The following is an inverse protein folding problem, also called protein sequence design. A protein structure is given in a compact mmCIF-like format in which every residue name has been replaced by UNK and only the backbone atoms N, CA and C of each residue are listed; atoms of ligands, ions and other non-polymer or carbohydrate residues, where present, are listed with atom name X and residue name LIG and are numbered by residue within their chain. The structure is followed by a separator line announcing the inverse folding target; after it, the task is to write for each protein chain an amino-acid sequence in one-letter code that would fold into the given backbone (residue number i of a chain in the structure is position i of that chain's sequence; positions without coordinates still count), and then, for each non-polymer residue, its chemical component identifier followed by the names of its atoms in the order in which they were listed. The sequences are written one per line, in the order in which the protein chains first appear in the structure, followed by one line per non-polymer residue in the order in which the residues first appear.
data_IF_614486299013
#
_entry.id   IF_614486299013
#
_cell.length_a   1.000
_cell.length_b   1.000
_cell.length_c   1.000
_cell.angle_alpha   90.00
_cell.angle_beta   90.00
_cell.angle_gamma   90.00
#
_symmetry.space_group_name_H-M   'P 1'
#
loop_
_entity.id
_entity.type
_entity.pdbx_description
1 polymer ?
#
# COMPACT_ATOMS: atom_id res chain seq x y z
N UNK A 1 -9.93 39.97 -33.18
CA UNK A 1 -10.87 39.87 -31.84
C UNK A 1 -10.09 39.01 -30.73
N UNK A 2 -9.70 39.71 -29.85
CA UNK A 2 -9.03 38.82 -28.43
C UNK A 2 -9.37 39.39 -27.21
N UNK A 3 -9.23 38.71 -25.97
CA UNK A 3 -9.81 38.62 -25.10
C UNK A 3 -8.74 39.57 -23.95
N UNK A 4 -9.03 40.45 -23.00
CA UNK A 4 -8.34 40.87 -21.92
C UNK A 4 -9.16 41.39 -21.05
N UNK A 5 -8.53 41.02 -19.52
CA UNK A 5 -9.60 41.26 -18.32
C UNK A 5 -10.81 40.56 -18.92
N UNK A 6 -11.14 39.31 -18.97
CA UNK A 6 -12.06 38.68 -19.37
C UNK A 6 -13.52 39.59 -19.91
N UNK A 7 -12.41 40.59 -21.34
CA UNK A 7 -13.37 40.86 -22.14
C UNK A 7 -13.29 40.94 -23.73
N UNK A 8 -13.92 40.96 -24.39
CA UNK A 8 -13.57 40.53 -25.81
C UNK A 8 -13.57 42.02 -26.48
N UNK A 9 -12.01 42.23 -26.63
CA UNK A 9 -11.62 43.49 -27.21
C UNK A 9 -11.30 43.38 -29.07
N UNK A 10 -10.90 44.63 -29.57
CA UNK A 10 -10.27 44.58 -31.00
C UNK A 10 -9.30 45.24 -31.03
N UNK A 11 -8.26 44.44 -31.95
CA UNK A 11 -6.47 45.15 -31.70
C UNK A 11 -6.72 46.06 -32.73
N UNK A 12 -6.40 47.82 -32.84
CA UNK A 12 -6.35 48.80 -33.33
C UNK A 12 -4.91 48.89 -33.19
N UNK A 13 -4.58 49.70 -34.27
CA UNK A 13 -3.14 50.21 -34.25
C UNK A 13 -2.90 51.50 -33.61
N UNK A 14 -2.28 51.98 -32.94
CA UNK A 14 -1.80 52.80 -32.19
C UNK A 14 -2.37 54.38 -32.99
N UNK A 15 -1.64 54.13 -34.51
CA UNK A 15 -2.18 55.56 -35.77
C UNK A 15 -3.95 55.66 -35.77
N UNK A 16 -4.50 54.73 -35.64
CA UNK A 16 -6.09 54.75 -35.82
C UNK A 16 -6.78 55.39 -34.35
N UNK A 17 -5.99 55.54 -33.23
CA UNK A 17 -6.82 55.75 -31.64
C UNK A 17 -8.02 57.02 -32.30
N UNK A 18 -8.95 56.84 -31.45
CA UNK A 18 -10.11 57.42 -31.62
C UNK A 18 -10.89 57.22 -32.79
N UNK A 19 -10.58 56.40 -33.36
CA UNK A 19 -11.43 56.21 -35.56
C UNK A 19 -12.66 55.39 -34.47
N UNK A 20 -12.50 54.54 -33.55
CA UNK A 20 -13.55 53.43 -32.70
C UNK A 20 -13.89 54.17 -31.51
N UNK A 21 -14.95 54.53 -31.37
CA UNK A 21 -15.75 55.09 -29.83
C UNK A 21 -15.31 53.81 -29.31
N UNK A 22 -14.71 53.60 -27.83
CA UNK A 22 -14.08 52.64 -27.33
C UNK A 22 -13.96 52.63 -25.88
N UNK A 23 -13.64 51.77 -24.90
CA UNK A 23 -13.12 51.84 -23.66
C UNK A 23 -11.60 50.94 -24.07
N UNK A 24 -10.36 51.72 -23.73
CA UNK A 24 -9.50 51.40 -24.04
C UNK A 24 -8.64 50.09 -22.92
N UNK A 25 -8.83 49.16 -22.46
CA UNK A 25 -8.10 48.05 -21.98
C UNK A 25 -7.00 47.69 -21.99
N UNK A 26 -5.93 48.32 -22.42
CA UNK A 26 -4.14 48.74 -22.77
C UNK A 26 -3.64 48.32 -23.86
N UNK A 27 -2.71 48.33 -24.23
CA UNK A 27 -1.73 48.29 -25.05
C UNK A 27 -1.00 47.47 -25.55
N UNK A 28 -0.25 47.25 -26.48
CA UNK A 28 1.01 46.25 -26.25
C UNK A 28 2.14 46.72 -26.35
N UNK A 29 3.21 45.83 -25.71
CA UNK A 29 4.26 45.74 -25.07
C UNK A 29 5.44 46.80 -25.65
N UNK A 30 5.07 47.27 -27.23
CA UNK A 30 5.75 47.74 -28.07
C UNK A 30 5.08 49.13 -28.11
N UNK A 31 3.35 49.17 -27.40
CA UNK A 31 3.18 50.47 -27.85
C UNK A 31 2.27 50.78 -28.87
N UNK A 32 2.31 49.39 -30.04
CA UNK A 32 1.82 49.80 -31.69
C UNK A 32 0.46 49.17 -31.49
N UNK A 33 -0.10 48.39 -30.95
CA UNK A 33 -1.04 47.86 -30.91
C UNK A 33 -2.23 48.19 -29.64
N UNK A 34 -3.40 48.91 -29.81
CA UNK A 34 -4.80 49.24 -28.21
C UNK A 34 -5.39 48.20 -28.62
N UNK A 35 -5.81 47.67 -27.54
CA UNK A 35 -6.85 46.92 -27.13
C UNK A 35 -8.19 48.04 -26.57
N UNK A 36 -9.03 48.12 -27.68
CA UNK A 36 -10.49 48.59 -27.67
C UNK A 36 -11.76 47.42 -27.16
N UNK A 37 -12.43 47.86 -26.28
CA UNK A 37 -13.75 47.83 -26.59
C UNK A 37 -14.94 48.60 -26.66
N UNK A 38 -15.13 48.20 -28.04
CA UNK A 38 -16.09 48.93 -28.86
C UNK A 38 -17.31 49.28 -27.89
N UNK A 39 -17.91 50.09 -27.85
CA UNK A 39 -19.25 50.93 -27.48
C UNK A 39 -20.41 49.88 -27.63
N UNK A 40 -20.43 49.53 -28.86
CA UNK A 40 -21.75 48.74 -28.83
C UNK A 40 -21.33 47.34 -28.50
N UNK A 41 -20.37 46.85 -28.09
CA UNK A 41 -20.16 45.49 -27.66
C UNK A 41 -19.73 45.64 -26.31
N UNK A 42 -19.93 46.26 -25.60
CA UNK A 42 -19.73 46.41 -24.38
C UNK A 42 -21.25 45.98 -23.17
N UNK A 43 -22.24 46.30 -23.50
CA UNK A 43 -23.43 45.71 -23.14
C UNK A 43 -23.55 44.13 -23.32
N UNK A 44 -22.84 43.55 -24.31
CA UNK A 44 -22.79 41.91 -24.38
C UNK A 44 -21.69 41.73 -23.56
N UNK A 45 -20.40 42.43 -23.80
CA UNK A 45 -19.41 41.78 -22.66
C UNK A 45 -19.71 41.95 -20.97
N UNK A 46 -20.68 42.52 -20.59
CA UNK A 46 -21.50 42.83 -19.32
C UNK A 46 -22.16 41.68 -18.96
N UNK A 47 -23.09 41.64 -20.33
CA UNK A 47 -24.18 39.98 -20.21
C UNK A 47 -23.06 39.11 -20.27
N UNK A 48 -21.92 38.71 -20.81
CA UNK A 48 -21.51 37.03 -20.81
C UNK A 48 -20.74 36.92 -19.69
N UNK A 49 -19.91 38.49 -19.09
CA UNK A 49 -19.06 38.32 -17.51
C UNK A 49 -20.74 37.70 -16.69
N UNK A 50 -22.17 38.26 -16.14
CA UNK A 50 -22.84 38.05 -15.44
C UNK A 50 -23.17 36.81 -15.52
N UNK A 51 -23.54 36.19 -16.74
CA UNK A 51 -23.65 34.62 -16.79
C UNK A 51 -22.42 33.90 -16.43
N UNK A 52 -21.03 34.67 -16.79
CA UNK A 52 -20.35 33.52 -16.40
C UNK A 52 -20.17 33.60 -15.11
N UNK A 53 -20.51 34.93 -14.15
CA UNK A 53 -20.50 34.34 -12.58
C UNK A 53 -21.74 33.56 -12.37
N UNK A 54 -22.53 33.77 -12.67
CA UNK A 54 -23.86 32.74 -12.75
C UNK A 54 -23.85 31.60 -12.42
N UNK A 55 -23.12 30.85 -13.96
CA UNK A 55 -22.31 29.95 -14.06
C UNK A 55 -21.84 28.92 -12.85
N UNK A 56 -20.51 30.26 -12.18
CA UNK A 56 -19.66 29.61 -11.31
C UNK A 56 -20.47 29.35 -9.84
N UNK A 57 -21.24 30.69 -9.47
CA UNK A 57 -22.42 30.24 -8.42
C UNK A 57 -23.25 29.29 -8.57
N UNK A 58 -23.91 28.65 -10.12
CA UNK A 58 -24.52 27.28 -9.76
C UNK A 58 -23.74 25.86 -9.53
N UNK A 59 -22.66 26.21 -10.46
CA UNK A 59 -20.84 25.09 -9.94
C UNK A 59 -21.37 25.24 -8.58
N UNK A 60 -21.02 25.71 -7.85
CA UNK A 60 -21.08 26.57 -6.41
C UNK A 60 -22.26 25.39 -5.79
N UNK A 61 -22.91 26.12 -6.16
CA UNK A 61 -24.49 25.53 -5.61
C UNK A 61 -24.47 23.62 -5.63
N UNK A 62 -24.44 23.58 -6.92
CA UNK A 62 -24.57 22.08 -7.27
C UNK A 62 -23.32 21.06 -6.41
N UNK A 63 -22.77 21.76 -6.33
CA UNK A 63 -21.48 20.75 -5.25
C UNK A 63 -21.30 20.85 -3.90
N UNK A 64 -21.85 21.83 -3.72
CA UNK A 64 -22.43 21.99 -2.10
C UNK A 64 -23.06 21.36 -2.16
N UNK A 65 -24.09 20.91 -3.03
CA UNK A 65 -25.45 19.99 -2.30
C UNK A 65 -25.42 18.67 -2.40
N UNK A 66 -24.46 18.15 -3.40
CA UNK A 66 -23.79 16.66 -3.64
C UNK A 66 -22.99 16.70 -2.47
N UNK A 67 -21.68 17.58 -1.65
CA UNK A 67 -21.60 17.38 -0.32
C UNK A 67 -21.92 17.11 0.63
N UNK A 68 -22.52 17.94 0.75
CA UNK A 68 -23.82 17.93 2.11
C UNK A 68 -24.52 16.08 1.70
N UNK A 69 -24.90 15.94 0.69
CA UNK A 69 -25.28 14.29 0.85
C UNK A 69 -24.65 13.40 0.86
N UNK A 70 -23.29 13.23 0.66
CA UNK A 70 -21.82 12.57 0.89
C UNK A 70 -22.09 12.65 2.34
N UNK A 71 -21.44 13.93 2.82
CA UNK A 71 -21.56 14.52 4.09
C UNK A 71 -22.25 13.36 5.37
N UNK A 72 -23.98 13.17 4.75
CA UNK A 72 -24.78 12.37 5.76
C UNK A 72 -24.41 11.51 5.97
N UNK A 73 -24.24 10.37 4.94
CA UNK A 73 -23.27 9.14 5.07
C UNK A 73 -21.66 8.69 5.36
N UNK A 74 -21.04 10.24 5.62
CA UNK A 74 -19.68 9.71 6.22
C UNK A 74 -19.15 8.86 7.00
N UNK A 75 -19.90 8.64 7.50
CA UNK A 75 -19.49 7.49 9.01
C UNK A 75 -19.80 6.53 8.40
N UNK A 76 -20.45 5.88 7.54
CA UNK A 76 -20.81 4.80 6.93
C UNK A 76 -20.09 4.72 5.94
N UNK A 77 -19.48 5.56 5.55
CA UNK A 77 -18.42 5.30 4.42
C UNK A 77 -17.34 4.52 4.38
N UNK A 78 -16.85 5.40 5.58
CA UNK A 78 -16.06 5.33 6.48
C UNK A 78 -15.65 4.20 7.36
N UNK A 79 -16.59 3.58 7.75
CA UNK A 79 -16.57 2.11 8.30
C UNK A 79 -16.85 1.42 6.97
N UNK A 80 -17.14 1.54 6.50
CA UNK A 80 -17.26 0.39 4.73
C UNK A 80 -15.95 0.09 4.37
N UNK A 81 -14.94 1.84 4.39
CA UNK A 81 -13.41 1.64 4.25
C UNK A 81 -12.38 0.25 5.33
N UNK A 82 -12.78 0.65 6.78
CA UNK A 82 -12.24 -0.32 7.24
C UNK A 82 -12.69 -1.62 7.40
N UNK A 83 -14.16 -1.92 6.67
CA UNK A 83 -14.50 -3.23 6.61
C UNK A 83 -14.02 -3.77 5.16
N UNK A 84 -13.65 -3.36 4.45
CA UNK A 84 -13.00 -4.02 3.20
C UNK A 84 -11.66 -3.60 3.02
N UNK A 85 -11.05 -2.67 4.03
CA UNK A 85 -9.14 -3.20 4.38
C UNK A 85 -9.56 -4.92 5.06
N UNK A 86 -10.25 -5.10 6.13
CA UNK A 86 -10.36 -6.09 6.91
C UNK A 86 -10.57 -7.61 5.62
N UNK A 87 -11.55 -7.26 5.04
CA UNK A 87 -12.04 -8.43 4.02
C UNK A 87 -10.81 -8.67 2.90
N UNK A 88 -9.81 -7.87 2.51
CA UNK A 88 -8.99 -7.30 1.33
C UNK A 88 -8.15 -7.99 2.00
N UNK A 89 -7.40 -8.34 2.81
CA UNK A 89 -6.38 -8.65 3.75
C UNK A 89 -6.58 -10.22 3.96
N UNK A 90 -8.00 -10.68 4.67
CA UNK A 90 -8.61 -11.97 4.07
C UNK A 90 -8.07 -12.54 3.46
N UNK A 91 -8.77 -12.27 1.67
CA UNK A 91 -8.50 -12.58 1.05
C UNK A 91 -7.20 -12.82 0.35
N UNK A 92 -6.02 -11.83 0.60
CA UNK A 92 -5.22 -11.90 0.52
C UNK A 92 -4.45 -13.08 0.81
N UNK A 93 -4.36 -13.29 2.48
CA UNK A 93 -4.09 -14.41 3.20
C UNK A 93 -4.59 -15.40 2.84
N UNK A 94 -5.89 -15.65 2.10
CA UNK A 94 -6.61 -16.81 1.65
C UNK A 94 -6.03 -17.23 0.05
N UNK A 95 -5.69 -16.14 -0.91
CA UNK A 95 -5.10 -16.63 -2.27
C UNK A 95 -3.60 -16.67 -1.68
N UNK A 96 -2.71 -16.35 -0.92
CA UNK A 96 -1.30 -16.91 -0.75
C UNK A 96 -1.01 -18.17 -0.27
N UNK A 97 -2.18 -18.51 0.90
CA UNK A 97 -2.73 -20.01 1.27
C UNK A 97 -2.42 -20.57 -0.04
N UNK A 98 -3.15 -20.63 -0.65
CA UNK A 98 -3.59 -21.16 -1.68
C UNK A 98 -2.55 -21.78 -2.63
N UNK A 99 -1.87 -20.47 -3.54
CA UNK A 99 -0.76 -20.08 -4.00
C UNK A 99 0.49 -21.06 -3.94
N UNK A 100 0.54 -21.16 -2.49
CA UNK A 100 1.64 -21.91 -1.56
C UNK A 100 1.08 -23.37 -1.23
N UNK A 101 0.23 -23.86 -1.72
CA UNK A 101 -0.59 -25.06 -0.85
C UNK A 101 -0.05 -25.49 0.61
N UNK A 102 -0.76 -23.41 1.18
CA UNK A 102 -0.69 -24.36 2.89
C UNK A 102 -1.58 -24.51 4.02
N UNK A 103 -1.58 -25.11 4.57
CA UNK A 103 -2.26 -25.93 5.31
C UNK A 103 -2.71 -24.58 6.63
N UNK A 104 -3.51 -25.13 7.68
CA UNK A 104 -3.97 -23.94 9.11
C UNK A 104 -2.23 -24.59 9.98
N UNK A 105 -1.52 -24.12 10.60
CA UNK A 105 -1.41 -25.13 12.28
C UNK A 105 -1.62 -25.05 13.33
N UNK A 106 -1.63 -25.56 13.92
CA UNK A 106 -2.22 -26.18 15.26
C UNK A 106 -1.11 -25.01 16.27
N UNK A 107 -1.72 -23.46 16.55
CA UNK A 107 -0.49 -22.97 17.36
C UNK A 107 -1.19 -23.42 19.10
N UNK A 108 0.47 -23.45 19.79
CA UNK A 108 0.34 -23.38 20.68
C UNK A 108 0.23 -22.26 21.91
N UNK A 109 -0.07 -22.85 22.73
CA UNK A 109 -0.17 -21.41 23.75
C UNK A 109 0.79 -21.97 24.87
N UNK A 110 1.53 -20.89 25.33
CA UNK A 110 2.57 -20.99 26.84
C UNK A 110 1.87 -21.01 27.35
N UNK A 111 0.07 -21.49 28.08
CA UNK A 111 0.23 -21.61 29.26
C UNK A 111 -0.31 -23.53 29.51
N UNK A 112 0.21 -23.51 30.67
CA UNK A 112 -0.29 -24.53 31.54
C UNK A 112 -2.19 -24.65 31.32
N UNK A 113 -2.31 -26.00 31.45
CA UNK A 113 -3.92 -26.37 31.84
C UNK A 113 -4.78 -25.14 32.87
N UNK A 114 -4.27 -24.55 33.68
CA UNK A 114 -4.36 -23.98 35.04
C UNK A 114 -3.92 -22.22 35.09
N UNK A 115 -4.00 -21.91 33.58
CA UNK A 115 -3.49 -20.11 32.92
C UNK A 115 -2.28 -19.72 33.56
N UNK A 116 -1.70 -20.86 34.23
CA UNK A 116 -0.20 -20.29 34.50
C UNK A 116 0.70 -19.77 33.54
N UNK A 117 1.17 -19.23 32.76
CA UNK A 117 2.59 -18.96 31.90
C UNK A 117 3.16 -19.57 32.35
N UNK A 118 4.08 -20.55 31.55
CA UNK A 118 5.60 -21.73 31.72
C UNK A 118 6.57 -20.69 31.32
N UNK A 119 6.49 -19.56 32.92
CA UNK A 119 7.97 -18.99 32.34
C UNK A 119 9.27 -19.98 33.08
N UNK A 120 9.30 -21.14 33.21
CA UNK A 120 9.94 -21.79 33.59
C UNK A 120 11.13 -22.17 32.11
N UNK A 121 12.29 -21.73 32.31
CA UNK A 121 13.18 -22.00 31.43
C UNK A 121 13.97 -22.97 31.31
N UNK A 122 13.01 -24.01 31.86
CA UNK A 122 13.23 -25.49 32.17
C UNK A 122 12.82 -26.17 30.88
N UNK A 123 11.65 -25.80 30.50
CA UNK A 123 11.04 -27.05 29.36
C UNK A 123 11.19 -26.22 28.20
N UNK A 124 11.71 -27.14 26.57
CA UNK A 124 12.04 -26.72 25.25
C UNK A 124 10.41 -26.45 25.25
N UNK A 125 10.82 -25.77 23.52
CA UNK A 125 9.36 -25.19 23.15
C UNK A 125 9.06 -26.63 21.84
N UNK A 126 7.98 -27.35 22.30
CA UNK A 126 7.34 -28.29 21.22
C UNK A 126 6.95 -27.77 19.94
N UNK A 127 8.09 -28.22 19.00
CA UNK A 127 7.82 -27.32 16.95
C UNK A 127 7.57 -28.82 17.07
N UNK A 128 6.76 -29.22 15.96
CA UNK A 128 6.14 -30.51 14.82
C UNK A 128 6.01 -29.60 13.56
N UNK A 129 6.55 -29.60 12.84
CA UNK A 129 6.68 -28.78 11.10
C UNK A 129 6.49 -30.68 10.44
N UNK A 130 5.20 -30.61 9.54
CA UNK A 130 5.43 -32.04 8.69
C UNK A 130 5.43 -31.46 7.37
N UNK A 131 6.31 -32.32 6.61
CA UNK A 131 6.53 -31.81 4.95
C UNK A 131 6.73 -30.41 4.64
N UNK A 132 7.39 -29.67 5.20
CA UNK A 132 7.83 -28.26 5.96
C UNK A 132 8.39 -28.17 4.50
N UNK A 133 7.85 -27.00 3.41
CA UNK A 133 8.53 -26.63 2.43
C UNK A 133 8.65 -24.75 2.58
N UNK A 134 9.73 -24.67 1.65
CA UNK A 134 10.54 -23.73 2.25
C UNK A 134 9.47 -22.34 1.00
N UNK A 135 8.68 -21.46 1.10
CA UNK A 135 7.43 -20.92 0.60
C UNK A 135 8.18 -20.12 -0.80
N UNK A 136 9.69 -19.72 -0.50
CA UNK A 136 9.97 -19.16 -1.70
C UNK A 136 10.90 -20.00 -2.56
N UNK A 137 11.02 -21.01 -2.61
CA UNK A 137 11.76 -21.90 -3.07
C UNK A 137 10.14 -22.76 -4.19
N UNK A 138 10.34 -22.85 -5.80
CA UNK A 138 9.97 -23.63 -6.94
C UNK A 138 9.59 -25.09 -5.86
N UNK A 139 8.05 -25.56 -6.72
CA UNK A 139 7.36 -26.71 -5.83
C UNK A 139 7.94 -27.26 -6.50
N UNK A 140 8.54 -27.20 -7.54
CA UNK A 140 9.32 -28.81 -8.56
C UNK A 140 10.67 -29.10 -7.62
N UNK A 141 11.14 -27.63 -7.19
CA UNK A 141 12.60 -28.32 -6.69
C UNK A 141 12.57 -28.32 -4.90
N UNK A 142 11.75 -27.68 -4.18
CA UNK A 142 11.26 -27.72 -3.12
C UNK A 142 11.56 -28.95 -2.52
N UNK A 143 12.19 -29.84 -1.39
CA UNK A 143 12.35 -30.50 -0.72
C UNK A 143 11.43 -30.14 0.68
N UNK A 144 10.44 -31.23 0.58
CA UNK A 144 9.39 -30.99 2.06
C UNK A 144 10.74 -32.17 3.70
N UNK A 145 10.84 -31.28 4.34
CA UNK A 145 10.97 -31.41 5.47
C UNK A 145 9.89 -31.78 6.98
N UNK A 146 10.49 -33.11 7.70
CA UNK A 146 9.95 -33.16 8.99
C UNK A 146 10.81 -33.16 10.08
N UNK A 147 10.38 -31.53 10.63
CA UNK A 147 10.92 -30.86 12.05
C UNK A 147 10.44 -30.97 12.93
N UNK A 148 11.06 -32.50 13.90
CA UNK A 148 10.27 -32.37 15.07
C UNK A 148 10.62 -32.24 16.55
N UNK A 149 10.70 -31.62 17.28
CA UNK A 149 11.34 -30.96 18.94
C UNK A 149 10.27 -31.17 20.14
N UNK A 150 11.04 -31.97 21.09
CA UNK A 150 9.80 -32.51 21.95
C UNK A 150 9.93 -30.89 23.17
N UNK A 151 9.42 -31.04 24.38
CA UNK A 151 9.64 -30.32 25.14
C UNK A 151 10.76 -30.21 25.92
N UNK A 152 11.50 -31.02 25.96
CA UNK A 152 12.85 -30.93 26.48
C UNK A 152 14.04 -30.63 25.87
N UNK A 153 14.15 -31.09 24.53
CA UNK A 153 14.99 -29.92 23.55
C UNK A 153 15.20 -28.80 23.65
N UNK A 154 16.68 -28.16 24.20
CA UNK A 154 17.03 -26.55 24.13
C UNK A 154 17.79 -26.29 22.91
N UNK A 155 18.36 -27.68 22.38
CA UNK A 155 19.54 -27.08 21.14
C UNK A 155 19.36 -28.14 20.06
N UNK A 156 19.27 -28.06 19.09
CA UNK A 156 19.38 -28.76 18.35
C UNK A 156 20.59 -28.66 17.07
N UNK A 157 21.52 -29.71 16.96
CA UNK A 157 22.85 -29.41 16.22
C UNK A 157 22.56 -29.83 14.69
N UNK A 158 22.43 -28.92 13.81
CA UNK A 158 22.42 -29.44 12.35
C UNK A 158 23.59 -29.79 11.54
N UNK A 159 23.77 -31.28 11.58
CA UNK A 159 25.10 -31.23 10.47
C UNK A 159 24.78 -31.96 9.02
N UNK A 160 26.26 -32.10 8.04
CA UNK A 160 25.90 -32.77 7.24
C UNK A 160 26.97 -31.53 6.58
N UNK A 161 26.83 -32.06 5.18
CA UNK A 161 28.17 -31.08 3.63
C UNK A 161 27.25 -30.03 3.66
N UNK A 162 27.69 -29.16 2.91
CA UNK A 162 27.31 -27.69 2.86
C UNK A 162 26.30 -27.80 1.80
N UNK A 163 25.98 -29.06 0.54
CA UNK A 163 25.05 -28.94 0.06
C UNK A 163 24.30 -29.71 0.04
N UNK A 164 23.91 -30.37 1.50
CA UNK A 164 22.90 -30.92 2.14
C UNK A 164 22.03 -29.93 2.78
N UNK A 165 21.08 -28.62 2.21
CA UNK A 165 20.14 -27.94 3.00
C UNK A 165 20.16 -27.66 4.04
N UNK A 166 21.12 -27.59 4.89
CA UNK A 166 21.29 -27.30 6.53
C UNK A 166 20.68 -25.70 6.43
N UNK A 167 21.10 -25.00 5.48
CA UNK A 167 20.89 -23.42 5.96
C UNK A 167 19.58 -22.97 5.35
N UNK A 168 19.12 -23.99 4.32
CA UNK A 168 17.43 -23.64 3.96
C UNK A 168 16.79 -24.55 4.94
N UNK A 169 16.81 -25.50 5.75
CA UNK A 169 16.13 -25.76 6.55
C UNK A 169 16.04 -25.08 7.75
N UNK A 170 17.26 -24.25 8.77
CA UNK A 170 17.18 -23.02 9.18
C UNK A 170 16.33 -21.82 8.88
N UNK A 171 16.61 -21.38 7.48
CA UNK A 171 15.78 -20.42 7.05
C UNK A 171 14.44 -21.05 6.71
N UNK A 172 13.86 -22.22 6.82
CA UNK A 172 12.38 -22.38 6.25
C UNK A 172 11.60 -22.47 8.00
N UNK A 173 12.21 -22.97 8.72
CA UNK A 173 11.74 -22.95 10.53
C UNK A 173 11.86 -21.37 10.57
N UNK A 174 12.81 -20.72 10.38
CA UNK A 174 12.70 -19.11 11.30
C UNK A 174 11.46 -18.43 10.34
N UNK A 175 11.36 -18.61 8.90
CA UNK A 175 10.60 -18.19 8.31
C UNK A 175 9.04 -18.92 8.18
N UNK A 176 9.19 -19.92 8.78
CA UNK A 176 7.38 -20.36 8.87
C UNK A 176 6.92 -19.76 10.48
N UNK A 177 7.91 -19.80 11.68
CA UNK A 177 7.74 -18.93 12.72
C UNK A 177 7.03 -17.67 12.64
N UNK A 178 7.59 -16.96 11.88
CA UNK A 178 7.20 -15.57 11.73
C UNK A 178 5.99 -15.43 10.97
N UNK A 179 5.37 -16.53 9.49
CA UNK A 179 4.68 -16.20 8.91
C UNK A 179 3.47 -16.44 9.97
N UNK A 180 3.61 -17.84 10.88
CA UNK A 180 2.70 -18.09 11.91
C UNK A 180 2.21 -16.75 13.04
N UNK A 181 3.15 -16.24 13.54
CA UNK A 181 3.11 -15.11 14.37
C UNK A 181 1.96 -13.84 13.66
N UNK A 182 2.41 -13.75 11.77
CA UNK A 182 2.29 -12.90 11.15
C UNK A 182 0.34 -13.75 10.40
N UNK A 183 -0.10 -14.45 11.66
CA UNK A 183 -1.43 -15.36 11.03
C UNK A 183 -1.69 -15.57 9.51
N UNK A 184 -0.60 -16.38 8.91
CA UNK A 184 -0.48 -16.74 7.67
C UNK A 184 -0.85 -18.08 7.62
N UNK A 185 -1.09 -18.83 6.83
CA UNK A 185 -1.17 -20.27 6.47
C UNK A 185 0.09 -20.68 6.43
N UNK A 186 0.85 -22.19 6.54
CA UNK A 186 1.99 -22.77 6.43
C UNK A 186 2.31 -23.37 5.47
N UNK A 187 3.40 -23.89 4.48
CA UNK A 187 3.51 -24.49 3.70
C UNK A 187 3.62 -26.23 4.06
N UNK A 188 2.50 -26.38 4.66
CA UNK A 188 3.39 -27.92 5.72
C UNK A 188 2.14 -28.62 5.64
N UNK A 189 2.20 -30.11 6.25
CA UNK A 189 1.00 -30.75 6.34
C UNK A 189 0.15 -30.64 7.53
N UNK A 190 -0.85 -31.28 7.50
CA UNK A 190 -2.19 -31.30 8.91
C UNK A 190 -1.47 -31.86 10.04
N UNK A 191 -1.58 -31.47 10.74
CA UNK A 191 -1.02 -31.96 12.31
C UNK A 191 -0.01 -30.84 12.45
N UNK A 192 0.49 -30.00 11.59
CA UNK A 192 1.74 -29.41 11.89
C UNK A 192 1.53 -28.45 13.33
N UNK A 193 2.15 -28.38 14.42
CA UNK A 193 2.15 -27.56 15.30
C UNK A 193 3.00 -26.83 15.80
N UNK A 194 3.37 -25.56 16.31
CA UNK A 194 4.26 -24.65 16.70
C UNK A 194 3.59 -23.46 17.73
N UNK A 195 4.62 -23.09 18.70
CA UNK A 195 4.15 -22.11 19.36
C UNK A 195 4.60 -20.32 18.46
N UNK A 196 3.91 -19.48 18.89
CA UNK A 196 4.08 -17.98 18.36
C UNK A 196 5.06 -18.12 19.22
N UNK A 197 6.55 -17.75 19.14
CA UNK A 197 7.65 -16.97 19.61
C UNK A 197 7.35 -15.75 19.62
N UNK A 198 7.93 -14.85 20.93
CA UNK A 198 7.57 -13.34 20.76
C UNK A 198 8.69 -12.52 19.88
N UNK A 199 10.05 -13.58 20.09
CA UNK A 199 11.39 -13.14 19.32
C UNK A 199 12.40 -14.14 19.33
N UNK A 200 12.46 -14.07 17.12
CA UNK A 200 12.89 -14.45 16.40
C UNK A 200 14.87 -14.17 15.78
N UNK A 201 15.99 -14.77 16.53
CA UNK A 201 16.79 -14.32 15.70
C UNK A 201 17.51 -15.49 15.41
N UNK A 202 18.57 -14.54 14.13
CA UNK A 202 18.56 -15.47 13.37
C UNK A 202 20.36 -14.71 12.63
N UNK A 203 21.30 -15.75 13.05
CA UNK A 203 22.71 -15.34 12.19
C UNK A 203 22.69 -16.44 11.25
N UNK A 204 22.68 -16.36 9.94
CA UNK A 204 23.00 -16.44 8.66
C UNK A 204 23.90 -15.82 7.93
N UNK A 205 24.54 -15.52 8.09
CA UNK A 205 25.72 -15.11 6.97
C UNK A 205 26.61 -16.05 6.40
N UNK A 206 26.54 -16.15 4.88
CA UNK A 206 27.64 -16.83 4.20
C UNK A 206 28.68 -16.16 4.24
N UNK A 207 30.14 -16.62 5.18
CA UNK A 207 31.43 -16.34 5.43
C UNK A 207 32.09 -15.90 3.56
N UNK A 208 31.42 -16.23 2.60
CA UNK A 208 31.85 -16.17 0.93
C UNK A 208 31.12 -14.39 0.53
N UNK A 209 30.27 -13.85 1.10
CA UNK A 209 29.75 -12.63 1.51
C UNK A 209 30.42 -11.56 1.74
N UNK A 210 31.28 -12.11 2.47
CA UNK A 210 32.54 -11.00 3.64
C UNK A 210 33.81 -11.46 2.99
N UNK A 211 34.05 -12.49 2.65
CA UNK A 211 35.37 -12.55 1.22
C UNK A 211 35.14 -11.56 0.25
N UNK A 212 33.93 -11.27 -0.86
CA UNK A 212 33.59 -10.44 -1.81
C UNK A 212 33.60 -9.38 -1.48
N UNK A 213 33.29 -8.60 -0.10
CA UNK A 213 33.12 -7.27 0.03
C UNK A 213 34.54 -6.99 0.76
N UNK A 214 35.94 -7.18 0.78
CA UNK A 214 37.31 -7.56 1.15
C UNK A 214 38.19 -7.56 0.38
N UNK A 215 37.49 -7.75 -1.08
CA UNK A 215 38.81 -7.75 -2.38
C UNK A 215 38.32 -6.82 -3.72
N UNK A 216 37.63 -5.87 -2.93
CA UNK A 216 37.28 -4.48 -4.24
C UNK A 216 37.53 -3.05 -2.67
#
# INVERSE_FOLDING_TARGET
ITQRSDRYVILLKSNFKGRIPGILHGQSTSGSTLFIEPIVTVELNNQLQELQIAEQQEIMRVLRSLSEKVSKYAKEIEKNVEILAILDLAFARANYAEAITATQPILLTWTNNNNEVLNNARHGCPLKLLGARHPLLSPKDVVAIDFVVDNYTNVIVITGPNTGGKTVCLKTIGLLSLMAASGLHLPVESGSELPIFNRIFADIGDEQSIKQSLST
#
